data_IF_848811185991
#
_entry.id   IF_848811185991
#
_cell.length_a   1.000
_cell.length_b   1.000
_cell.length_c   1.000
_cell.angle_alpha   90.00
_cell.angle_beta   90.00
_cell.angle_gamma   90.00
#
_symmetry.space_group_name_H-M   'P 1'
#
loop_
_entity.id
_entity.type
_entity.pdbx_description
1 polymer ?
#
# COMPACT_ATOMS: atom_id res chain seq x y z
N UNK A 1 -27.06 42.51 -44.03
CA UNK A 1 -26.20 41.54 -44.39
C UNK A 1 -25.05 41.86 -42.95
N UNK A 2 -24.70 42.84 -41.93
CA UNK A 2 -23.53 42.75 -41.42
C UNK A 2 -23.92 42.52 -39.78
N UNK A 3 -25.06 43.41 -39.63
CA UNK A 3 -26.11 43.04 -38.06
C UNK A 3 -25.80 41.51 -37.53
N UNK A 4 -26.25 40.55 -38.26
CA UNK A 4 -26.39 39.19 -37.49
C UNK A 4 -25.03 38.64 -37.04
N UNK A 5 -24.13 38.90 -38.46
CA UNK A 5 -22.70 38.08 -37.93
C UNK A 5 -22.22 38.31 -36.54
N UNK A 6 -22.16 39.64 -35.98
CA UNK A 6 -21.82 39.82 -34.06
C UNK A 6 -22.09 39.04 -33.20
N UNK A 7 -23.55 39.16 -33.79
CA UNK A 7 -24.56 38.15 -32.80
C UNK A 7 -23.89 36.79 -32.73
N UNK A 8 -23.87 36.32 -33.88
CA UNK A 8 -23.19 34.27 -33.90
C UNK A 8 -21.53 34.68 -33.54
N UNK A 9 -20.98 35.34 -33.74
CA UNK A 9 -19.70 35.82 -32.88
C UNK A 9 -19.35 35.05 -31.31
N UNK A 10 -20.76 36.56 -30.67
CA UNK A 10 -20.82 36.43 -29.39
C UNK A 10 -21.51 35.10 -28.80
N UNK A 11 -22.03 34.39 -29.27
CA UNK A 11 -22.61 33.23 -28.93
C UNK A 11 -21.61 32.28 -29.01
N UNK A 12 -21.06 32.00 -30.26
CA UNK A 12 -19.80 31.45 -30.14
C UNK A 12 -18.58 31.20 -29.27
N UNK A 13 -18.29 32.36 -28.44
CA UNK A 13 -17.52 32.88 -27.24
C UNK A 13 -17.74 31.92 -26.02
N UNK A 14 -19.23 31.97 -25.79
CA UNK A 14 -19.75 31.66 -24.65
C UNK A 14 -19.81 30.05 -24.25
N UNK A 15 -19.64 29.12 -25.51
CA UNK A 15 -19.52 27.34 -25.56
C UNK A 15 -18.48 26.94 -25.26
N UNK A 16 -16.98 27.34 -25.50
CA UNK A 16 -16.21 27.72 -25.15
C UNK A 16 -15.43 27.26 -23.53
N UNK A 17 -16.26 28.00 -22.74
CA UNK A 17 -15.64 27.84 -21.37
C UNK A 17 -16.76 26.79 -20.29
N UNK A 18 -17.36 26.15 -21.11
CA UNK A 18 -17.80 24.87 -20.34
C UNK A 18 -17.01 23.19 -19.86
N UNK A 19 -16.18 23.61 -21.42
CA UNK A 19 -15.38 22.39 -20.51
C UNK A 19 -14.02 22.31 -19.99
N UNK A 20 -13.82 22.91 -19.10
CA UNK A 20 -13.08 23.54 -18.32
C UNK A 20 -13.05 22.53 -16.90
N UNK A 21 -14.30 22.38 -16.40
CA UNK A 21 -14.41 21.42 -15.13
C UNK A 21 -13.68 20.07 -14.88
N UNK A 22 -14.27 18.97 -16.28
CA UNK A 22 -13.62 17.84 -15.50
C UNK A 22 -12.05 17.84 -15.63
N UNK A 23 -11.47 18.27 -16.15
CA UNK A 23 -10.15 18.36 -16.33
C UNK A 23 -9.41 18.60 -15.03
N UNK A 24 -9.94 19.62 -14.30
CA UNK A 24 -9.55 20.24 -12.75
C UNK A 24 -10.25 19.34 -11.87
N UNK A 25 -11.02 18.27 -11.70
CA UNK A 25 -11.81 17.79 -10.89
C UNK A 25 -10.77 16.47 -10.97
N UNK A 26 -10.02 16.00 -12.02
CA UNK A 26 -9.54 14.55 -12.44
C UNK A 26 -7.99 15.05 -11.68
N UNK A 27 -7.41 16.24 -11.69
CA UNK A 27 -6.23 16.84 -11.20
C UNK A 27 -6.66 16.87 -9.86
N UNK A 28 -7.52 17.46 -9.21
CA UNK A 28 -7.40 17.53 -7.52
C UNK A 28 -7.81 16.02 -7.27
N UNK A 29 -8.69 15.02 -7.89
CA UNK A 29 -8.56 13.50 -7.28
C UNK A 29 -7.02 12.81 -7.20
N UNK A 30 -6.25 13.37 -8.69
CA UNK A 30 -4.86 12.83 -8.92
C UNK A 30 -4.43 13.29 -7.20
N UNK A 31 -4.24 14.95 -7.17
CA UNK A 31 -3.25 15.44 -5.86
C UNK A 31 -3.99 14.36 -4.92
N UNK A 32 -5.01 14.26 -4.58
CA UNK A 32 -5.54 13.20 -3.18
C UNK A 32 -5.23 12.23 -2.86
N UNK A 33 -5.06 11.03 -4.43
CA UNK A 33 -4.55 9.86 -4.32
C UNK A 33 -3.35 9.84 -4.19
N UNK A 34 -2.39 10.78 -4.80
CA UNK A 34 -0.92 10.93 -4.55
C UNK A 34 -0.47 11.21 -3.35
N UNK A 35 -1.08 11.95 -2.17
CA UNK A 35 -1.10 12.34 -0.75
C UNK A 35 -1.34 11.32 0.29
N UNK A 36 -2.21 10.40 0.35
CA UNK A 36 -2.75 9.19 0.74
C UNK A 36 -1.68 8.43 1.13
N UNK A 37 -0.71 8.81 2.70
CA UNK A 37 0.23 8.09 3.40
C UNK A 37 -1.02 6.76 4.24
N UNK A 38 -0.03 5.71 3.57
CA UNK A 38 -0.10 4.84 4.62
C UNK A 38 0.07 5.00 6.37
N UNK A 39 -1.25 4.57 7.37
CA UNK A 39 -1.04 4.98 8.68
C UNK A 39 0.00 3.79 8.94
N UNK A 40 0.45 3.03 8.68
CA UNK A 40 1.54 1.78 8.82
C UNK A 40 3.07 1.96 8.32
N UNK A 41 2.80 3.35 7.81
CA UNK A 41 4.46 3.49 6.93
C UNK A 41 5.55 3.44 8.24
N UNK A 42 6.44 2.70 7.78
CA UNK A 42 7.71 3.13 8.60
C UNK A 42 8.64 1.34 8.68
N UNK A 43 9.72 1.30 9.79
CA UNK A 43 10.11 -0.04 9.93
C UNK A 43 10.06 -0.98 11.08
N UNK A 44 9.69 -1.78 11.24
CA UNK A 44 8.99 -2.88 12.19
C UNK A 44 10.24 -4.01 12.40
N UNK A 45 10.64 -4.01 13.51
CA UNK A 45 12.07 -5.14 13.75
C UNK A 45 11.26 -5.72 14.86
N UNK A 46 11.55 -7.57 15.00
CA UNK A 46 10.88 -8.03 16.44
C UNK A 46 11.47 -9.79 16.06
N UNK A 47 10.34 -10.70 16.06
CA UNK A 47 10.58 -11.62 16.19
C UNK A 47 9.83 -12.66 16.13
N UNK A 48 9.84 -14.02 15.22
CA UNK A 48 8.86 -15.16 15.41
C UNK A 48 9.51 -16.19 15.66
N UNK A 49 8.54 -17.40 16.59
CA UNK A 49 8.62 -18.11 17.71
C UNK A 49 7.66 -19.29 17.03
N UNK A 50 7.83 -20.59 17.89
CA UNK A 50 7.31 -21.73 17.58
C UNK A 50 7.63 -22.78 16.93
N UNK A 51 7.16 -23.80 15.99
CA UNK A 51 8.15 -25.07 15.00
C UNK A 51 9.57 -24.15 14.49
N UNK A 52 9.99 -23.06 14.40
CA UNK A 52 11.10 -22.22 14.03
C UNK A 52 10.93 -20.43 14.89
N UNK A 53 12.32 -20.41 15.12
CA UNK A 53 12.54 -18.82 15.77
C UNK A 53 13.19 -18.22 14.47
N UNK A 54 13.82 -16.79 14.67
CA UNK A 54 14.56 -15.99 14.31
C UNK A 54 13.92 -14.72 14.17
N UNK A 55 14.54 -13.63 13.21
CA UNK A 55 14.00 -12.12 13.06
C UNK A 55 13.04 -12.05 12.23
N UNK A 56 12.51 -10.65 12.45
CA UNK A 56 11.62 -9.89 11.08
C UNK A 56 12.21 -8.73 11.34
N UNK A 57 12.06 -8.17 10.14
CA UNK A 57 12.08 -6.61 9.68
C UNK A 57 11.07 -6.79 8.69
N UNK A 58 10.11 -5.26 8.65
CA UNK A 58 9.27 -5.08 8.45
C UNK A 58 9.19 -3.85 7.82
N UNK A 59 8.89 -3.73 6.40
CA UNK A 59 8.97 -2.41 5.81
C UNK A 59 7.78 -1.50 5.19
N UNK A 60 7.11 -0.66 5.76
CA UNK A 60 6.12 -0.48 4.95
C UNK A 60 6.17 0.83 4.09
N UNK A 61 6.05 1.20 2.76
CA UNK A 61 6.28 2.34 1.86
C UNK A 61 5.14 3.34 2.25
N UNK A 62 5.30 4.51 1.74
CA UNK A 62 4.18 4.84 2.02
C UNK A 62 2.90 4.99 1.57
N UNK A 63 3.04 4.31 0.46
CA UNK A 63 1.91 3.63 -0.08
C UNK A 63 1.50 2.22 0.02
N UNK A 64 1.38 1.79 0.58
CA UNK A 64 1.37 0.40 1.87
C UNK A 64 1.53 -0.46 1.28
N UNK A 65 2.96 -0.63 0.66
CA UNK A 65 3.52 -1.62 -0.05
C UNK A 65 4.25 -2.08 1.15
N UNK A 66 4.25 -3.36 1.07
CA UNK A 66 5.07 -4.19 2.40
C UNK A 66 6.18 -4.75 2.23
N UNK A 67 7.32 -4.87 2.52
CA UNK A 67 8.64 -5.61 2.47
C UNK A 67 8.54 -6.46 4.15
N UNK A 68 8.53 -7.87 3.89
CA UNK A 68 8.76 -8.51 4.98
C UNK A 68 10.18 -9.64 4.94
N UNK A 69 11.42 -9.13 5.50
CA UNK A 69 12.60 -9.88 5.26
C UNK A 69 12.51 -11.01 6.64
N UNK A 70 12.79 -12.47 6.54
CA UNK A 70 12.95 -13.28 7.34
C UNK A 70 14.56 -13.51 8.10
N UNK A 71 15.11 -13.39 8.84
CA UNK A 71 16.36 -13.57 9.34
C UNK A 71 16.28 -15.09 10.09
N UNK A 72 16.72 -16.34 9.62
CA UNK A 72 17.71 -17.29 10.59
C UNK A 72 18.77 -17.30 10.31
N UNK A 73 19.05 -18.29 11.67
CA UNK A 73 20.71 -18.57 11.99
C UNK A 73 21.53 -18.49 10.63
N UNK A 74 21.05 -18.98 9.63
CA UNK A 74 21.97 -19.43 8.32
C UNK A 74 21.46 -18.75 7.09
N UNK A 75 20.44 -18.32 7.17
CA UNK A 75 19.96 -17.37 6.12
C UNK A 75 18.71 -16.34 5.97
N UNK A 76 18.74 -15.52 4.92
CA UNK A 76 17.77 -14.35 4.92
C UNK A 76 16.77 -14.57 4.15
N UNK A 77 15.51 -14.16 4.05
CA UNK A 77 14.74 -14.02 2.95
C UNK A 77 14.18 -13.08 2.82
N UNK A 78 13.32 -12.62 1.67
CA UNK A 78 12.21 -11.56 1.63
C UNK A 78 11.59 -11.45 0.50
N UNK A 79 10.00 -11.38 1.23
CA UNK A 79 8.97 -11.58 0.12
C UNK A 79 7.74 -9.96 0.28
N UNK A 80 7.52 -9.39 -0.81
CA UNK A 80 6.42 -8.47 -0.96
C UNK A 80 5.67 -8.58 -0.88
N UNK A 81 4.53 -7.76 0.31
CA UNK A 81 3.11 -8.02 -0.03
C UNK A 81 2.18 -6.71 0.31
N UNK A 82 1.12 -6.94 0.37
CA UNK A 82 0.44 -5.51 1.01
C UNK A 82 -0.42 -6.03 2.52
N UNK A 83 -1.63 -4.88 2.38
CA UNK A 83 -2.72 -5.03 3.20
C UNK A 83 -3.81 -5.72 2.61
N UNK A 84 -4.81 -6.76 3.01
CA UNK A 84 -6.30 -6.63 2.45
C UNK A 84 -6.95 -6.12 4.13
N UNK A 85 -7.41 -5.07 3.65
CA UNK A 85 -7.99 -4.00 5.18
C UNK A 85 -7.14 -3.46 5.71
N UNK A 86 -7.03 -4.11 7.17
CA UNK A 86 -5.98 -4.06 8.04
C UNK A 86 -4.61 -4.71 8.22
N UNK A 87 -4.68 -5.96 7.56
CA UNK A 87 -4.39 -7.54 8.07
C UNK A 87 -3.37 -7.69 6.39
N UNK A 88 -2.00 -8.65 6.67
CA UNK A 88 -1.40 -8.61 5.55
C UNK A 88 -1.86 -10.08 4.53
N UNK A 89 -1.57 -9.30 3.53
CA UNK A 89 -2.31 -9.93 2.56
C UNK A 89 -1.27 -11.75 2.13
N UNK A 90 -2.11 -12.54 2.87
CA UNK A 90 -1.55 -14.16 2.65
C UNK A 90 -1.47 -14.88 1.41
N UNK A 91 -1.63 -14.25 -0.02
CA UNK A 91 -1.32 -14.64 -1.12
C UNK A 91 -0.24 -14.43 -1.41
N UNK A 92 0.65 -13.61 -1.04
CA UNK A 92 2.19 -13.63 -1.29
C UNK A 92 3.10 -14.40 -0.54
N UNK A 93 4.19 -15.12 -0.41
CA UNK A 93 4.89 -15.51 0.20
C UNK A 93 6.29 -15.60 0.02
N UNK A 94 7.15 -16.14 1.28
CA UNK A 94 8.48 -16.14 0.77
C UNK A 94 9.25 -17.08 -0.30
N UNK A 95 10.37 -17.30 -0.74
CA UNK A 95 10.72 -18.64 -1.70
C UNK A 95 10.82 -19.91 -0.55
N UNK A 96 10.55 -20.06 0.64
CA UNK A 96 10.45 -20.77 1.38
C UNK A 96 9.19 -20.92 1.72
N UNK A 97 8.20 -20.74 1.30
CA UNK A 97 6.65 -20.93 1.71
C UNK A 97 6.30 -20.02 3.05
N UNK A 98 6.84 -19.52 3.55
CA UNK A 98 7.01 -18.86 5.22
C UNK A 98 6.08 -17.55 4.40
N UNK A 99 5.14 -17.54 5.74
CA UNK A 99 4.20 -15.78 5.53
C UNK A 99 3.66 -15.53 7.13
N UNK A 100 3.26 -14.14 7.04
CA UNK A 100 2.66 -13.40 8.26
C UNK A 100 1.62 -13.29 8.16
N UNK A 101 0.75 -13.68 9.04
CA UNK A 101 -0.60 -13.42 9.33
C UNK A 101 -0.94 -13.17 10.57
N UNK A 102 -1.82 -11.48 10.61
CA UNK A 102 -1.78 -10.75 11.48
C UNK A 102 -1.83 -9.61 10.76
N UNK A 103 -1.46 -8.72 11.58
CA UNK A 103 -1.36 -7.10 11.27
C UNK A 103 -0.58 -6.25 12.00
N UNK A 104 0.00 -5.00 11.82
CA UNK A 104 0.40 -4.09 12.17
C UNK A 104 -0.21 -3.28 13.12
N UNK A 105 -1.54 -3.15 13.55
CA UNK A 105 -2.24 -2.50 14.54
C UNK A 105 -1.77 -3.44 15.93
N UNK A 106 -1.96 -4.44 16.21
CA UNK A 106 -1.58 -5.08 17.41
C UNK A 106 0.08 -5.74 17.23
N UNK A 107 0.75 -5.78 16.49
CA UNK A 107 2.10 -5.78 16.29
C UNK A 107 2.58 -7.37 16.37
N UNK A 108 1.67 -8.18 16.35
CA UNK A 108 1.83 -9.62 16.42
C UNK A 108 0.79 -10.49 15.86
N UNK A 109 1.62 -11.85 15.51
CA UNK A 109 0.18 -12.35 15.08
C UNK A 109 0.62 -14.13 14.83
N UNK A 110 0.32 -14.68 13.95
CA UNK A 110 1.03 -16.02 13.41
C UNK A 110 1.56 -16.24 12.03
N UNK A 111 2.56 -17.11 11.96
CA UNK A 111 3.54 -17.23 10.61
C UNK A 111 3.18 -19.06 10.23
N UNK A 112 3.09 -18.78 9.13
CA UNK A 112 3.12 -20.55 8.29
C UNK A 112 3.71 -20.38 7.61
N UNK A 113 4.28 -21.89 7.16
CA UNK A 113 5.56 -22.17 6.03
C UNK A 113 5.34 -23.80 6.10
N UNK A 114 4.24 -24.49 4.80
CA UNK A 114 4.00 -25.82 4.83
C UNK A 114 3.09 -25.93 6.72
N UNK A 115 3.62 -27.38 7.17
CA UNK A 115 3.21 -27.59 8.12
C UNK A 115 2.85 -27.13 9.32
N UNK A 116 4.58 -26.02 8.97
CA UNK A 116 5.09 -25.54 10.16
C UNK A 116 4.15 -24.30 10.64
N UNK A 117 4.47 -23.65 12.10
CA UNK A 117 4.27 -22.65 12.67
C UNK A 117 4.15 -22.17 13.64
N UNK A 118 3.51 -20.71 14.33
CA UNK A 118 3.64 -19.95 15.47
C UNK A 118 3.18 -18.84 15.64
N UNK A 119 4.02 -18.05 16.00
CA UNK A 119 3.75 -16.58 16.73
C UNK A 119 4.59 -15.74 16.23
N UNK A 120 4.44 -14.46 15.94
CA UNK A 120 5.40 -13.51 15.71
C UNK A 120 4.95 -12.29 16.40
N UNK A 121 6.15 -11.05 16.86
CA UNK A 121 5.58 -9.90 17.29
C UNK A 121 6.50 -8.84 16.98
N UNK A 122 6.33 -7.76 16.55
CA UNK A 122 7.16 -6.78 16.18
C UNK A 122 7.33 -5.50 16.78
N UNK A 123 8.51 -4.53 17.23
CA UNK A 123 7.67 -2.99 17.13
C UNK A 123 7.97 -1.88 16.32
N UNK A 124 7.34 -1.16 16.10
CA UNK A 124 7.86 -0.06 15.14
C UNK A 124 9.17 0.89 16.03
N UNK A 125 10.23 1.24 14.91
CA UNK A 125 10.99 1.97 15.08
C UNK A 125 10.87 3.37 15.06
#
# INVERSE_FOLDING_TARGET
>A
MKKNIAKVLMIVSLVTLQSCTDIVDQIYENKQEQNTFSPYQGKYTGTYTGNASGDLIINVSEKGTIEITRITLTSSETYITGFINASFNTTNRAPSGFMLIGNLNSQLGTWEMGNLKGNWTVKKN
#
